data_IF_608528194474
#
_entry.id   IF_608528194474
#
_cell.length_a   1.000
_cell.length_b   1.000
_cell.length_c   1.000
_cell.angle_alpha   90.00
_cell.angle_beta   90.00
_cell.angle_gamma   90.00
#
_symmetry.space_group_name_H-M   'P 1'
#
loop_
_entity.id
_entity.type
_entity.pdbx_description
1 polymer ?
#
# COMPACT_ATOMS: atom_id res chain seq x y z
N UNK A 1 13.11 -34.77 -29.78
CA UNK A 1 12.37 -33.21 -30.96
C UNK A 1 11.86 -32.38 -30.29
N UNK A 2 10.55 -32.83 -29.77
CA UNK A 2 9.41 -31.73 -29.38
C UNK A 2 10.41 -31.25 -27.86
N UNK A 3 10.33 -32.33 -26.91
CA UNK A 3 10.80 -31.88 -25.87
C UNK A 3 12.13 -30.84 -26.06
N UNK A 4 13.32 -31.06 -26.85
CA UNK A 4 14.11 -29.70 -27.19
C UNK A 4 13.83 -28.08 -27.52
N UNK A 5 12.41 -28.04 -28.08
CA UNK A 5 11.69 -27.32 -28.86
C UNK A 5 11.23 -26.66 -27.68
N UNK A 6 10.31 -27.23 -26.94
CA UNK A 6 9.69 -26.40 -25.73
C UNK A 6 10.51 -26.11 -24.67
N UNK A 7 11.69 -26.57 -24.45
CA UNK A 7 12.92 -26.68 -23.50
C UNK A 7 13.38 -24.97 -24.29
N UNK A 8 14.08 -24.92 -25.07
CA UNK A 8 14.52 -23.88 -25.85
C UNK A 8 13.29 -23.02 -26.07
N UNK A 9 12.39 -22.99 -26.12
CA UNK A 9 11.25 -21.78 -26.18
C UNK A 9 10.90 -21.35 -24.28
N UNK A 10 10.81 -22.31 -23.85
CA UNK A 10 10.96 -21.67 -22.48
C UNK A 10 12.25 -21.03 -21.83
N UNK A 11 13.63 -21.20 -22.36
CA UNK A 11 14.18 -20.75 -21.80
C UNK A 11 14.13 -19.43 -22.52
N UNK A 12 14.42 -19.20 -23.70
CA UNK A 12 14.26 -18.21 -24.60
C UNK A 12 13.51 -16.64 -24.13
N UNK A 13 12.17 -17.11 -23.32
CA UNK A 13 11.47 -16.22 -23.13
C UNK A 13 11.47 -15.80 -21.59
N UNK A 14 12.24 -16.63 -21.10
CA UNK A 14 12.69 -16.37 -19.70
C UNK A 14 14.24 -15.91 -19.82
N UNK A 15 14.86 -16.02 -20.59
CA UNK A 15 16.01 -14.34 -20.82
C UNK A 15 15.24 -13.25 -21.38
N UNK A 16 14.58 -13.52 -22.18
CA UNK A 16 13.72 -12.29 -22.71
C UNK A 16 13.29 -11.27 -21.36
N UNK A 17 12.30 -11.47 -20.98
CA UNK A 17 11.63 -12.04 -19.58
C UNK A 17 12.34 -10.72 -18.26
N UNK A 18 13.77 -11.48 -18.45
CA UNK A 18 14.65 -10.98 -17.19
C UNK A 18 15.43 -9.52 -18.31
N UNK A 19 15.54 -9.75 -19.17
CA UNK A 19 15.71 -8.20 -20.03
C UNK A 19 15.58 -6.87 -20.18
N UNK A 20 13.73 -7.62 -20.91
CA UNK A 20 12.98 -6.24 -20.92
C UNK A 20 11.67 -6.25 -20.39
N UNK A 21 11.36 -7.67 -19.13
CA UNK A 21 10.86 -7.04 -18.09
C UNK A 21 11.49 -6.48 -16.76
N UNK A 22 10.32 -5.65 -16.74
CA UNK A 22 10.52 -4.51 -15.11
C UNK A 22 10.54 -5.30 -14.03
N UNK A 23 11.09 -6.43 -13.67
CA UNK A 23 10.97 -7.56 -12.67
C UNK A 23 11.11 -6.95 -11.32
N UNK A 24 11.08 -5.64 -11.25
CA UNK A 24 10.83 -4.65 -10.13
C UNK A 24 9.19 -4.43 -9.60
N UNK A 25 8.37 -4.62 -11.01
CA UNK A 25 7.29 -4.07 -10.40
C UNK A 25 6.35 -5.22 -9.81
N UNK A 26 7.06 -6.44 -9.93
CA UNK A 26 6.68 -8.24 -9.01
C UNK A 26 6.44 -7.47 -7.61
N UNK A 27 7.29 -6.60 -7.57
CA UNK A 27 7.49 -6.15 -6.01
C UNK A 27 6.58 -5.44 -4.82
N UNK A 28 5.97 -4.70 -6.15
CA UNK A 28 5.38 -3.72 -5.79
C UNK A 28 3.68 -3.47 -5.36
N UNK A 29 2.93 -3.09 -4.97
CA UNK A 29 1.91 -3.03 -4.80
C UNK A 29 0.89 -2.10 -5.48
N UNK A 30 -0.21 -2.23 -5.75
CA UNK A 30 -1.40 -1.29 -6.44
C UNK A 30 -1.86 -0.51 -5.47
N UNK A 31 -2.38 0.71 -5.45
CA UNK A 31 -3.00 2.01 -5.14
C UNK A 31 -5.44 1.15 -5.67
N UNK A 32 -5.67 1.62 -4.79
CA UNK A 32 -7.16 1.83 -5.02
C UNK A 32 -7.49 2.30 -6.15
N UNK A 33 -6.77 3.00 -6.99
CA UNK A 33 -7.21 3.11 -8.29
C UNK A 33 -6.53 2.20 -9.62
N UNK A 34 -5.73 0.91 -8.82
CA UNK A 34 -5.17 0.27 -9.97
C UNK A 34 -3.93 0.47 -10.14
N UNK A 35 -3.63 1.84 -10.10
CA UNK A 35 -2.07 2.38 -10.04
C UNK A 35 -0.65 1.72 -9.22
N UNK A 36 0.33 1.42 -9.99
CA UNK A 36 1.33 0.76 -9.38
C UNK A 36 1.96 1.37 -8.87
N UNK A 37 2.41 1.69 -7.29
CA UNK A 37 2.98 2.31 -6.58
C UNK A 37 4.74 2.64 -6.89
N UNK A 38 5.32 3.61 -7.41
CA UNK A 38 6.45 4.12 -8.14
C UNK A 38 6.75 4.14 -9.56
N UNK A 39 5.62 3.80 -10.19
CA UNK A 39 5.75 3.53 -11.79
C UNK A 39 4.49 4.65 -12.68
N UNK A 40 3.39 4.33 -11.75
CA UNK A 40 2.46 4.64 -12.55
C UNK A 40 2.64 6.68 -12.48
N UNK A 41 1.70 7.20 -13.47
CA UNK A 41 1.53 8.45 -13.56
C UNK A 41 0.88 9.12 -12.36
N UNK A 42 1.26 9.99 -11.39
CA UNK A 42 1.05 10.70 -9.97
C UNK A 42 1.13 9.97 -9.01
N UNK A 43 1.75 8.82 -8.91
CA UNK A 43 2.61 8.01 -7.75
C UNK A 43 3.92 7.35 -8.28
N UNK A 44 4.66 8.04 -8.71
CA UNK A 44 5.74 8.01 -9.16
C UNK A 44 7.19 8.24 -7.99
N UNK A 45 6.76 9.02 -6.96
CA UNK A 45 7.44 8.85 -5.97
C UNK A 45 7.12 8.69 -4.71
N UNK A 46 6.26 7.91 -5.22
CA UNK A 46 5.26 7.00 -4.02
C UNK A 46 5.61 5.37 -3.80
N UNK A 47 6.70 4.96 -3.17
CA UNK A 47 6.94 3.57 -3.40
C UNK A 47 6.50 2.34 -2.92
N UNK A 48 5.93 3.00 -1.50
CA UNK A 48 5.58 1.96 -0.61
C UNK A 48 4.09 1.78 -0.70
N UNK A 49 3.43 0.81 -0.42
CA UNK A 49 2.21 0.86 -0.20
C UNK A 49 1.14 0.85 1.44
N UNK A 50 0.77 1.65 1.94
CA UNK A 50 0.22 2.01 3.03
C UNK A 50 -1.15 1.13 3.10
N UNK A 51 -1.95 -0.08 3.79
CA UNK A 51 -3.26 -0.08 4.15
C UNK A 51 -3.97 0.93 4.97
N UNK A 52 -4.79 1.36 4.78
CA UNK A 52 -5.78 2.18 5.93
C UNK A 52 -6.35 1.17 6.85
N UNK A 53 -6.14 1.52 7.94
CA UNK A 53 -7.37 0.94 9.12
C UNK A 53 -8.77 0.91 8.82
N UNK A 54 -9.46 -0.26 9.15
CA UNK A 54 -10.69 -0.35 9.16
C UNK A 54 -11.63 0.28 10.12
N UNK A 55 -11.13 0.89 11.34
CA UNK A 55 -11.97 1.31 12.31
C UNK A 55 -10.83 2.11 13.01
N UNK A 56 -11.34 3.05 14.00
CA UNK A 56 -10.79 3.88 14.90
C UNK A 56 -10.09 3.15 16.14
N UNK A 57 -10.66 1.68 16.50
CA UNK A 57 -10.23 0.93 17.37
C UNK A 57 -8.92 0.47 17.16
N UNK A 58 -7.84 0.51 18.36
CA UNK A 58 -6.39 -0.32 18.06
C UNK A 58 -6.30 -1.86 17.60
N UNK A 59 -7.34 -2.47 17.48
CA UNK A 59 -7.56 -3.76 17.20
C UNK A 59 -8.02 -3.82 15.87
N UNK A 60 -7.92 -2.56 15.01
CA UNK A 60 -8.14 -2.59 13.77
C UNK A 60 -7.94 -3.39 12.61
N UNK A 61 -8.50 -4.08 12.16
CA UNK A 61 -8.81 -5.19 10.96
C UNK A 61 -7.80 -4.30 9.83
N UNK A 62 -6.60 -4.54 9.02
CA UNK A 62 -6.24 -4.00 8.06
C UNK A 62 -6.98 -3.87 6.79
N UNK A 63 -7.61 -2.71 6.46
CA UNK A 63 -8.96 -3.14 5.33
C UNK A 63 -7.98 -3.12 4.39
N UNK A 64 -7.78 -4.75 3.31
CA UNK A 64 -7.18 -4.67 2.50
C UNK A 64 -7.48 -4.27 1.22
N UNK A 65 -9.18 -4.02 1.34
CA UNK A 65 -9.74 -3.20 -0.01
C UNK A 65 -9.22 -2.05 -0.37
N UNK A 66 -8.28 -1.36 0.39
CA UNK A 66 -8.00 0.34 -0.18
C UNK A 66 -6.69 0.27 0.15
N UNK A 67 -5.81 -0.17 -0.63
CA UNK A 67 -4.37 0.19 -0.47
C UNK A 67 -4.00 1.56 -0.86
N UNK A 68 -3.11 2.27 -0.62
CA UNK A 68 -2.76 3.61 -1.14
C UNK A 68 -1.15 4.03 -0.66
N UNK A 69 -0.96 4.02 -2.41
CA UNK A 69 0.85 4.37 -2.66
C UNK A 69 0.97 6.05 -1.64
N UNK A 70 2.58 5.62 -0.88
CA UNK A 70 2.93 6.32 0.14
C UNK A 70 4.42 6.78 -0.22
N UNK A 71 5.06 8.02 0.08
CA UNK A 71 6.68 8.45 -0.21
C UNK A 71 6.77 7.78 0.89
N UNK A 72 6.87 7.72 2.40
CA UNK A 72 7.04 7.76 3.61
C UNK A 72 5.78 6.75 3.79
N UNK A 73 6.58 5.92 5.33
CA UNK A 73 5.39 5.47 5.94
C UNK A 73 4.96 6.51 7.35
N UNK A 74 3.45 6.57 7.28
CA UNK A 74 3.00 7.24 8.84
C UNK A 74 3.54 6.70 10.07
N UNK A 75 4.54 7.97 10.11
CA UNK A 75 5.42 7.86 11.89
C UNK A 75 3.82 7.52 12.92
N UNK A 76 4.12 7.76 14.25
CA UNK A 76 3.30 8.05 15.30
C UNK A 76 2.80 9.35 15.32
N UNK A 77 3.36 10.37 14.48
CA UNK A 77 3.14 11.62 14.66
C UNK A 77 2.38 12.04 13.03
N UNK A 78 2.77 10.81 12.60
CA UNK A 78 2.25 10.80 10.67
C UNK A 78 1.21 10.83 10.36
N UNK A 79 0.68 12.49 9.72
CA UNK A 79 -0.38 12.65 9.24
C UNK A 79 -0.50 11.37 8.34
N UNK A 80 -1.80 10.67 8.42
CA UNK A 80 -2.69 9.69 7.43
C UNK A 80 -2.82 10.20 6.20
N UNK A 81 -2.47 9.22 4.96
CA UNK A 81 -3.02 9.73 3.76
C UNK A 81 -4.51 10.09 3.91
N UNK A 82 -4.75 11.34 3.19
CA UNK A 82 -6.21 11.58 2.99
C UNK A 82 -6.90 10.92 2.33
N UNK A 83 -6.74 9.78 1.91
CA UNK A 83 -7.48 8.46 0.82
C UNK A 83 -8.36 7.56 1.72
N UNK A 84 -7.14 7.46 2.86
CA UNK A 84 -7.89 6.53 4.11
C UNK A 84 -9.17 7.32 5.29
N UNK A 85 -8.91 8.53 5.10
CA UNK A 85 -9.69 9.03 5.51
C UNK A 85 -11.29 10.25 4.69
N UNK A 86 -11.36 9.88 3.60
CA UNK A 86 -12.11 9.87 2.62
C UNK A 86 -13.19 8.51 2.57
N UNK A 87 -12.06 7.42 2.83
CA UNK A 87 -12.69 6.13 2.72
C UNK A 87 -13.62 5.84 4.27
N UNK A 88 -13.35 6.36 5.17
CA UNK A 88 -13.38 6.03 6.55
C UNK A 88 -15.24 7.09 6.45
N UNK A 89 -15.24 8.28 5.86
CA UNK A 89 -16.13 9.06 6.13
C UNK A 89 -17.50 8.55 4.87
N UNK A 90 -16.70 8.17 3.94
CA UNK A 90 -17.85 7.53 3.03
C UNK A 90 -18.15 6.62 3.34
N UNK A 91 -18.03 5.29 4.81
CA UNK A 91 -18.29 4.49 5.46
C UNK A 91 -19.22 4.99 6.95
N UNK A 92 -19.07 5.89 6.94
CA UNK A 92 -20.18 6.39 7.81
C UNK A 92 -21.05 7.51 7.18
N UNK A 93 -21.51 7.47 6.44
CA UNK A 93 -22.96 8.26 5.42
C UNK A 93 -22.26 9.54 6.00
N UNK A 94 -21.22 10.13 6.27
CA UNK A 94 -21.10 11.71 6.27
C UNK A 94 -20.98 12.28 4.85
N UNK A 95 -21.15 13.81 4.75
CA UNK A 95 -21.08 14.92 3.44
C UNK A 95 -20.07 15.04 3.04
N UNK A 96 -19.29 14.49 2.29
CA UNK A 96 -17.99 14.98 1.70
C UNK A 96 -17.64 16.87 1.98
N UNK A 97 -18.77 17.32 2.36
CA UNK A 97 -18.68 18.68 2.76
C UNK A 97 -17.23 18.97 3.94
N UNK A 98 -16.94 18.27 4.95
CA UNK A 98 -16.73 17.90 6.24
C UNK A 98 -14.79 18.01 5.81
N UNK A 99 -14.64 17.68 4.53
CA UNK A 99 -13.09 16.82 3.61
C UNK A 99 -12.19 18.30 3.90
N UNK A 100 -12.50 19.44 3.69
CA UNK A 100 -11.55 20.28 3.72
C UNK A 100 -10.74 20.71 5.12
N UNK A 101 -11.89 20.23 6.41
CA UNK A 101 -10.79 20.40 7.61
C UNK A 101 -9.89 19.31 8.22
N UNK A 102 -9.72 18.72 7.07
CA UNK A 102 -8.78 17.30 7.20
C UNK A 102 -7.72 17.51 7.11
N UNK A 103 -7.20 18.60 6.65
CA UNK A 103 -5.86 18.89 6.25
C UNK A 103 -4.74 18.99 7.39
N UNK A 104 -5.47 19.16 9.41
CA UNK A 104 -5.07 18.94 10.34
C UNK A 104 -5.74 17.95 11.26
N UNK A 105 -6.56 16.95 10.35
CA UNK A 105 -6.89 15.94 11.12
C UNK A 105 -5.70 14.98 11.20
N UNK A 106 -5.52 14.43 12.80
CA UNK A 106 -4.24 13.42 13.07
C UNK A 106 -5.22 12.63 14.37
N UNK A 107 -5.28 11.44 13.93
CA UNK A 107 -6.07 10.51 14.41
C UNK A 107 -4.82 10.63 15.72
N UNK A 108 -5.65 10.46 16.80
CA UNK A 108 -4.81 10.16 18.04
C UNK A 108 -4.11 9.01 18.33
N UNK A 109 -4.38 7.80 17.62
CA UNK A 109 -3.48 6.55 18.00
C UNK A 109 -3.52 5.90 16.20
N UNK A 110 -2.68 6.51 15.46
CA UNK A 110 -1.84 4.87 14.68
C UNK A 110 -0.36 5.18 15.47
N UNK A 111 -0.98 3.63 15.79
CA UNK A 111 0.44 2.58 16.54
C UNK A 111 2.09 2.45 15.17
N UNK A 112 2.89 3.88 15.40
CA UNK A 112 3.56 4.08 13.98
C UNK A 112 3.50 2.83 13.40
N UNK A 113 3.77 3.11 12.27
CA UNK A 113 4.20 2.00 11.09
C UNK A 113 5.75 2.05 10.75
N UNK A 114 6.21 0.26 10.62
CA UNK A 114 7.58 0.60 10.44
C UNK A 114 7.21 -0.18 8.62
N UNK A 115 8.41 0.47 8.21
CA UNK A 115 8.69 -0.17 6.92
C UNK A 115 9.52 -1.13 6.69
N UNK A 116 8.93 -2.45 5.89
CA UNK A 116 8.99 -4.05 5.90
C UNK A 116 8.83 -3.73 3.92
N UNK A 117 10.49 -3.80 3.56
CA UNK A 117 10.49 -3.97 1.71
C UNK A 117 9.25 -2.65 1.31
N UNK A 118 8.48 -2.77 0.79
CA UNK A 118 7.44 -1.75 0.07
C UNK A 118 6.58 -1.72 0.65
N UNK A 119 6.58 -1.92 1.93
CA UNK A 119 5.10 -2.14 2.79
C UNK A 119 5.47 -1.50 4.11
N UNK A 120 4.27 -0.87 4.72
CA UNK A 120 3.67 -0.18 5.65
C UNK A 120 3.17 -0.72 6.61
N UNK A 121 4.06 -1.75 7.18
CA UNK A 121 2.71 -2.29 8.22
C UNK A 121 2.92 -1.95 9.94
N UNK A 122 1.95 -2.15 10.85
CA UNK A 122 1.75 -1.91 12.26
C UNK A 122 2.90 -2.07 13.41
N UNK A 123 3.54 -1.19 13.82
CA UNK A 123 4.46 -2.05 14.66
C UNK A 123 3.65 -2.51 15.61
N UNK A 124 4.34 -3.95 15.96
CA UNK A 124 3.72 -5.03 16.86
C UNK A 124 3.82 -4.11 18.08
N UNK A 125 2.90 -4.00 18.89
CA UNK A 125 2.68 -3.40 20.31
C UNK A 125 3.30 -4.72 20.99
N UNK A 126 4.54 -5.03 21.80
CA UNK A 126 5.25 -5.76 22.90
C UNK A 126 4.64 -6.81 23.57
N UNK A 127 2.98 -6.30 23.72
CA UNK A 127 2.27 -7.01 24.93
C UNK A 127 1.24 -7.38 24.64
N UNK A 128 1.30 -8.98 24.08
CA UNK A 128 0.04 -10.03 24.57
C UNK A 128 0.81 -11.65 23.84
N UNK A 129 1.99 -11.56 24.73
CA UNK A 129 2.66 -13.18 25.09
C UNK A 129 3.15 -12.94 26.91
N UNK A 130 1.68 -13.37 27.54
CA UNK A 130 2.07 -13.25 28.76
C UNK A 130 0.51 -14.65 29.24
#
# INVERSE_FOLDING_TARGET
FLFIVVVCGFVFSCVYAVRFGHLSKLYQGYDLAGRLCGFDEGVEDQYLVYWCPSNDDLDAEIELTTPTCVAECPGPEGRIPRICVINWLQKEGNNITTLIDLTNYSHPQSQGTRQVGHYCLPVDQPEAMK
#
